data_IF_801016559486
#
_entry.id   IF_801016559486
#
_cell.length_a   1.000
_cell.length_b   1.000
_cell.length_c   1.000
_cell.angle_alpha   90.00
_cell.angle_beta   90.00
_cell.angle_gamma   90.00
#
_symmetry.space_group_name_H-M   'P 1'
#
loop_
_entity.id
_entity.type
_entity.pdbx_description
1 polymer ?
#
# COMPACT_ATOMS: atom_id res chain seq x y z
N UNK A 1 8.49 56.45 -37.56
CA UNK A 1 8.11 56.01 -36.64
C UNK A 1 8.79 54.36 -36.24
N UNK A 2 9.51 53.91 -34.55
CA UNK A 2 10.31 52.82 -34.61
C UNK A 2 9.24 51.86 -34.42
N UNK A 3 9.51 50.79 -34.99
CA UNK A 3 8.59 49.41 -34.24
C UNK A 3 8.79 49.10 -32.85
N UNK A 4 8.31 48.60 -32.13
CA UNK A 4 8.36 47.85 -30.71
C UNK A 4 9.04 46.48 -31.03
N UNK A 5 10.57 46.39 -30.22
CA UNK A 5 11.56 45.81 -30.13
C UNK A 5 10.95 44.38 -29.43
N UNK A 6 11.61 43.11 -30.19
CA UNK A 6 11.29 41.60 -28.95
C UNK A 6 12.19 42.01 -28.57
N UNK A 7 11.50 41.62 -27.25
CA UNK A 7 12.43 41.19 -26.01
C UNK A 7 11.22 40.28 -25.17
N UNK A 8 11.62 39.11 -24.38
CA UNK A 8 11.11 38.55 -23.25
C UNK A 8 9.83 37.94 -23.41
N UNK A 9 10.18 36.73 -23.96
CA UNK A 9 8.94 35.38 -23.79
C UNK A 9 10.44 34.02 -23.39
N UNK A 10 11.00 34.14 -22.61
CA UNK A 10 11.83 33.25 -21.49
C UNK A 10 10.84 32.28 -20.90
N UNK A 11 10.31 31.37 -21.71
CA UNK A 11 9.53 30.51 -21.05
C UNK A 11 9.79 29.59 -19.94
N UNK A 12 9.16 29.05 -18.81
CA UNK A 12 9.18 28.30 -17.66
C UNK A 12 10.11 27.05 -17.73
N UNK A 13 10.13 26.58 -18.64
CA UNK A 13 11.11 25.43 -19.02
C UNK A 13 12.20 25.82 -19.38
N UNK A 14 12.98 27.04 -20.01
CA UNK A 14 14.04 27.70 -19.93
C UNK A 14 14.81 27.89 -19.05
N UNK A 15 14.09 28.80 -17.88
CA UNK A 15 14.80 29.14 -16.50
C UNK A 15 15.05 27.88 -15.46
N UNK A 16 14.02 26.61 -15.85
CA UNK A 16 14.22 25.57 -15.42
C UNK A 16 15.71 24.50 -15.56
N UNK A 17 16.14 24.82 -16.52
CA UNK A 17 17.39 24.41 -17.79
C UNK A 17 18.46 25.33 -16.84
N UNK A 18 18.49 26.55 -16.79
CA UNK A 18 19.54 27.37 -16.57
C UNK A 18 20.04 27.33 -15.06
N UNK A 19 19.25 26.44 -14.36
CA UNK A 19 19.07 26.23 -13.18
C UNK A 19 20.17 25.10 -12.34
N UNK A 20 19.79 24.33 -13.12
CA UNK A 20 20.49 22.74 -13.12
C UNK A 20 21.82 22.87 -13.76
N UNK A 21 22.38 23.78 -14.94
CA UNK A 21 23.31 24.16 -15.19
C UNK A 21 24.41 24.74 -14.30
N UNK A 22 23.73 25.21 -13.39
CA UNK A 22 24.73 26.13 -12.33
C UNK A 22 24.90 25.36 -11.01
N UNK A 23 24.21 24.14 -10.64
CA UNK A 23 24.74 23.62 -9.40
C UNK A 23 26.12 22.53 -9.90
N UNK A 24 26.82 23.00 -8.74
CA UNK A 24 27.99 22.39 -8.60
C UNK A 24 27.56 20.73 -8.50
N UNK A 25 28.50 19.80 -9.05
CA UNK A 25 28.33 18.23 -9.34
C UNK A 25 27.90 17.58 -7.84
N UNK A 26 28.30 18.43 -6.63
CA UNK A 26 27.93 18.04 -5.43
C UNK A 26 26.49 18.14 -5.03
N UNK A 27 25.85 19.45 -5.31
CA UNK A 27 24.29 19.57 -4.97
C UNK A 27 23.40 19.18 -5.85
N UNK A 28 23.90 18.66 -6.98
CA UNK A 28 23.04 17.67 -8.11
C UNK A 28 22.86 16.56 -7.39
N UNK A 29 23.68 16.12 -7.18
CA UNK A 29 24.46 14.45 -6.33
C UNK A 29 23.13 14.28 -5.04
N UNK A 30 23.55 15.47 -4.43
CA UNK A 30 22.62 14.99 -3.27
C UNK A 30 21.11 15.41 -3.09
N UNK A 31 21.06 16.43 -4.39
CA UNK A 31 19.41 16.46 -4.98
C UNK A 31 18.53 15.56 -5.17
N UNK A 32 19.37 14.45 -6.52
CA UNK A 32 19.36 13.23 -7.31
C UNK A 32 19.25 11.82 -5.95
N UNK A 33 20.10 12.07 -4.65
CA UNK A 33 20.20 11.14 -3.51
C UNK A 33 19.07 11.52 -3.18
N UNK A 34 18.81 12.77 -2.62
CA UNK A 34 17.27 12.73 -1.83
C UNK A 34 16.16 12.56 -2.40
N UNK A 35 15.94 12.51 -3.86
CA UNK A 35 14.80 12.38 -4.59
C UNK A 35 14.88 11.16 -4.84
N UNK A 36 15.96 10.10 -4.92
CA UNK A 36 16.03 8.87 -4.89
C UNK A 36 15.33 8.04 -3.46
N UNK A 37 15.81 8.70 -2.65
CA UNK A 37 15.95 7.91 -0.96
C UNK A 37 13.75 8.68 -0.75
N UNK A 38 13.24 9.39 -1.70
CA UNK A 38 11.91 9.74 -1.62
C UNK A 38 11.34 8.55 -2.26
N UNK A 39 11.31 8.52 -3.37
CA UNK A 39 11.09 7.56 -3.91
C UNK A 39 10.75 6.03 -3.59
N UNK A 40 11.52 5.95 -2.50
CA UNK A 40 11.75 4.63 -1.12
C UNK A 40 10.64 4.59 -0.15
N UNK A 41 9.82 5.39 -0.40
CA UNK A 41 8.54 5.75 0.88
C UNK A 41 8.40 4.32 0.95
N UNK A 42 7.54 4.01 2.45
CA UNK A 42 7.02 3.03 3.10
C UNK A 42 6.10 2.14 1.58
N UNK A 43 5.99 1.29 1.40
CA UNK A 43 5.38 0.62 0.77
C UNK A 43 4.13 0.31 0.92
N UNK A 44 3.71 0.36 2.49
CA UNK A 44 2.02 -0.01 3.41
C UNK A 44 2.55 1.41 3.62
N UNK A 45 0.84 0.96 4.00
CA UNK A 45 0.14 2.55 5.17
C UNK A 45 0.93 2.41 6.67
N UNK A 46 1.04 3.65 6.78
CA UNK A 46 1.79 3.33 8.64
C UNK A 46 0.81 3.34 9.43
N UNK A 47 -0.23 3.37 9.40
CA UNK A 47 -1.53 3.39 10.57
C UNK A 47 -2.10 1.84 9.59
N UNK A 48 -2.49 0.95 10.58
CA UNK A 48 -3.81 0.07 10.20
C UNK A 48 -4.88 0.95 9.82
N UNK A 49 -5.47 0.33 8.88
CA UNK A 49 -6.97 1.39 8.44
C UNK A 49 -7.54 1.13 9.74
N UNK A 50 -8.25 2.55 10.03
CA UNK A 50 -8.84 2.52 11.06
C UNK A 50 -10.21 2.38 10.81
N UNK A 51 -11.41 2.20 12.37
CA UNK A 51 -12.60 1.41 12.04
C UNK A 51 -13.38 2.95 11.73
N UNK A 52 -13.20 4.08 11.83
CA UNK A 52 -14.21 5.39 10.92
C UNK A 52 -13.81 5.40 9.23
N UNK A 53 -13.05 5.35 8.47
CA UNK A 53 -12.21 4.73 7.29
C UNK A 53 -13.14 3.36 6.70
N UNK A 54 -13.16 2.59 7.83
CA UNK A 54 -13.62 1.07 7.02
C UNK A 54 -15.06 1.38 6.73
N UNK A 55 -15.30 1.55 8.26
CA UNK A 55 -17.07 2.33 8.23
C UNK A 55 -17.80 3.04 7.49
N UNK A 56 -16.78 4.09 6.90
CA UNK A 56 -17.29 4.80 5.59
C UNK A 56 -17.26 4.09 4.32
N UNK A 57 -16.75 3.31 4.39
CA UNK A 57 -16.47 2.33 2.63
C UNK A 57 -17.95 1.54 3.01
N UNK A 58 -18.14 0.72 3.74
CA UNK A 58 -19.46 0.31 3.89
C UNK A 58 -20.32 1.00 3.89
N UNK A 59 -20.38 1.70 4.32
CA UNK A 59 -21.93 3.02 3.88
C UNK A 59 -21.86 3.40 2.13
N UNK A 60 -20.84 3.34 1.50
CA UNK A 60 -20.96 3.22 -0.24
C UNK A 60 -21.10 2.10 -0.67
N UNK A 61 -20.77 0.62 -0.06
CA UNK A 61 -20.74 -0.26 -0.85
C UNK A 61 -21.62 -1.77 -0.06
N UNK A 62 -22.87 -1.27 0.32
CA UNK A 62 -24.10 -1.77 0.88
C UNK A 62 -24.08 -3.00 -0.25
N UNK A 63 -23.70 -4.05 0.72
CA UNK A 63 -23.47 -5.50 0.29
C UNK A 63 -22.65 -6.11 1.16
N UNK A 64 -20.95 -5.27 1.36
CA UNK A 64 -20.31 -5.83 1.82
C UNK A 64 -20.02 -6.51 3.27
N UNK A 65 -21.24 -5.73 4.45
CA UNK A 65 -21.92 -6.26 5.21
C UNK A 65 -20.96 -6.30 6.64
N UNK A 66 -20.99 -6.01 7.55
CA UNK A 66 -20.48 -5.96 8.91
C UNK A 66 -21.02 -6.61 10.37
N UNK A 67 -20.64 -7.40 11.02
CA UNK A 67 -21.26 -8.00 11.79
C UNK A 67 -21.04 -6.87 13.31
N UNK A 68 -21.82 -6.03 14.01
CA UNK A 68 -21.66 -5.33 14.78
C UNK A 68 -20.61 -4.57 15.14
N UNK A 69 -20.48 -3.10 15.24
CA UNK A 69 -19.83 -1.94 15.10
C UNK A 69 -18.47 -2.29 16.18
N UNK A 70 -17.12 -2.57 15.43
CA UNK A 70 -15.94 -2.12 16.80
C UNK A 70 -16.18 -0.79 17.03
N UNK A 71 -15.38 -0.42 18.19
CA UNK A 71 -14.71 0.75 18.65
C UNK A 71 -14.47 1.86 18.28
N UNK A 72 -14.94 2.77 18.79
CA UNK A 72 -14.49 4.81 18.90
C UNK A 72 -13.59 4.48 17.63
N UNK A 73 -14.19 5.63 16.18
CA UNK A 73 -13.28 6.76 15.75
C UNK A 73 -11.75 5.85 15.24
N UNK A 74 -11.00 6.16 15.94
CA UNK A 74 -9.22 5.66 16.06
C UNK A 74 -8.59 4.78 16.17
N UNK A 75 -9.34 3.37 16.83
CA UNK A 75 -9.47 2.09 16.45
C UNK A 75 -8.88 1.53 15.51
N UNK A 76 -8.05 0.86 15.53
CA UNK A 76 -8.16 -0.29 14.05
C UNK A 76 -9.58 -1.19 13.89
N UNK A 77 -9.87 -0.95 12.47
CA UNK A 77 -10.85 -1.62 11.65
C UNK A 77 -10.74 -3.31 11.99
N UNK A 78 -11.88 -3.95 13.12
CA UNK A 78 -11.92 -5.53 12.99
C UNK A 78 -13.19 -5.89 12.57
N UNK A 79 -13.61 -7.54 12.94
CA UNK A 79 -14.48 -7.74 12.17
C UNK A 79 -14.92 -7.91 10.85
N UNK A 80 -13.68 -8.27 9.84
CA UNK A 80 -13.84 -8.24 9.06
C UNK A 80 -13.72 -9.19 7.82
N UNK A 81 -13.43 -10.10 6.95
CA UNK A 81 -12.75 -11.17 6.11
C UNK A 81 -11.77 -10.45 5.43
N UNK A 82 -10.98 -11.62 4.66
CA UNK A 82 -10.00 -11.11 4.15
C UNK A 82 -10.49 -10.25 2.55
N UNK A 83 -12.04 -10.89 1.96
CA UNK A 83 -12.17 -10.43 1.08
C UNK A 83 -12.06 -8.98 0.56
N UNK A 84 -13.31 -8.83 2.01
CA UNK A 84 -13.52 -7.22 2.54
C UNK A 84 -11.74 -6.41 2.60
N UNK A 85 -11.13 -6.81 3.58
CA UNK A 85 -9.91 -6.12 3.31
C UNK A 85 -9.33 -5.46 2.05
N UNK A 86 -9.08 -6.74 1.34
CA UNK A 86 -8.99 -6.49 -0.06
C UNK A 86 -9.81 -5.61 -1.17
N UNK A 87 -10.98 -5.67 -0.74
CA UNK A 87 -12.04 -4.76 -1.40
C UNK A 87 -11.89 -3.07 -0.87
N UNK A 88 -11.46 -3.42 0.16
CA UNK A 88 -11.21 -2.02 0.95
C UNK A 88 -10.11 -1.17 0.30
N UNK A 89 -9.08 -1.64 -0.11
CA UNK A 89 -7.80 -0.95 -0.24
C UNK A 89 -7.50 -1.64 -1.84
N UNK A 90 -8.43 -2.07 -2.77
CA UNK A 90 -8.89 -2.04 -3.95
C UNK A 90 -9.88 -0.52 -4.17
N UNK A 91 -10.77 -0.23 -3.46
CA UNK A 91 -11.34 1.49 -3.71
C UNK A 91 -10.38 2.14 -3.39
N UNK A 92 -9.14 1.64 -2.49
CA UNK A 92 -8.28 2.99 -2.65
C UNK A 92 -7.05 3.27 -3.60
N UNK A 93 -7.43 2.46 -4.22
CA UNK A 93 -6.26 2.17 -5.75
C UNK A 93 -4.92 1.81 -5.29
N UNK A 94 -5.13 0.37 -3.79
CA UNK A 94 -4.22 0.23 -2.87
C UNK A 94 -4.05 -1.44 -2.90
N UNK A 95 -3.47 -2.31 -2.46
CA UNK A 95 -3.67 -3.83 -2.48
C UNK A 95 -3.78 -3.86 -0.83
N UNK A 96 -3.80 -5.37 -0.63
CA UNK A 96 -3.39 -5.79 0.78
C UNK A 96 -1.67 -6.53 0.18
N UNK A 97 -0.73 -6.18 1.36
CA UNK A 97 0.69 -6.41 1.51
C UNK A 97 0.99 -7.48 1.29
N UNK A 98 2.05 -8.32 1.21
CA UNK A 98 2.55 -9.46 1.05
C UNK A 98 3.12 -10.03 2.70
N UNK A 99 3.05 -11.31 3.17
CA UNK A 99 3.70 -11.08 4.32
C UNK A 99 5.34 -10.83 4.44
N UNK A 100 5.99 -10.78 3.37
CA UNK A 100 7.57 -10.24 2.95
C UNK A 100 7.49 -9.12 3.45
N UNK A 101 6.26 -8.42 2.66
CA UNK A 101 6.29 -6.37 2.84
C UNK A 101 6.14 -6.07 4.07
N UNK A 102 5.08 -6.91 4.73
CA UNK A 102 4.52 -6.46 6.01
C UNK A 102 6.09 -6.74 7.34
N UNK A 103 6.52 -7.99 7.18
CA UNK A 103 7.56 -8.19 7.96
C UNK A 103 8.69 -7.46 7.51
N UNK A 104 9.11 -6.90 6.42
CA UNK A 104 10.10 -5.75 5.64
C UNK A 104 9.87 -4.48 6.57
N UNK A 105 8.38 -3.99 6.39
CA UNK A 105 8.36 -2.34 7.13
C UNK A 105 8.25 -2.42 8.43
N UNK A 106 7.24 -3.65 9.53
CA UNK A 106 7.74 -4.47 10.92
C UNK A 106 9.41 -3.83 11.56
N UNK A 107 9.98 -4.89 10.85
CA UNK A 107 12.18 -5.01 11.04
C UNK A 107 12.04 -3.41 11.28
N UNK A 108 11.68 -2.58 9.88
CA UNK A 108 12.57 -1.11 9.70
C UNK A 108 11.78 -0.30 10.52
N UNK A 109 10.63 -0.69 11.26
CA UNK A 109 9.92 0.44 12.40
C UNK A 109 9.16 1.14 11.30
N UNK A 110 8.51 0.85 10.58
CA UNK A 110 8.02 2.19 9.58
C UNK A 110 6.65 2.09 9.70
N UNK A 111 5.92 0.94 10.87
CA UNK A 111 4.71 0.82 10.39
C UNK A 111 4.13 1.55 12.45
N UNK A 112 2.89 1.58 12.32
CA UNK A 112 2.74 2.03 13.82
C UNK A 112 1.53 1.21 14.12
N UNK A 113 1.24 0.47 15.35
CA UNK A 113 0.09 -0.28 15.45
C UNK A 113 -0.88 0.04 16.25
N UNK A 114 -2.06 -0.32 15.97
CA UNK A 114 -3.65 0.10 17.04
C UNK A 114 -3.80 -0.95 17.71
N UNK A 115 -3.31 -0.98 19.08
CA UNK A 115 -4.02 -2.60 19.81
C UNK A 115 -3.38 -4.40 19.02
N UNK A 116 -3.96 -4.84 19.89
CA UNK A 116 -3.40 -6.12 19.35
C UNK A 116 -3.81 -6.83 18.30
N UNK A 117 -3.96 -6.77 16.88
CA UNK A 117 -4.64 -6.75 16.41
C UNK A 117 -3.59 -7.67 15.11
N UNK A 118 -4.34 -9.08 14.56
CA UNK A 118 -4.22 -9.80 12.99
C UNK A 118 -4.07 -8.88 12.17
N UNK A 119 -3.18 -8.77 11.36
CA UNK A 119 -3.16 -8.14 9.95
C UNK A 119 -3.45 -9.02 8.63
N UNK A 120 -4.41 -8.73 8.11
CA UNK A 120 -4.12 -9.81 6.67
C UNK A 120 -3.27 -9.66 5.38
N UNK A 121 -2.54 -10.25 4.87
CA UNK A 121 -1.91 -10.27 3.81
C UNK A 121 -2.63 -10.69 2.78
N UNK A 122 -2.02 -10.45 1.46
CA UNK A 122 -2.00 -10.99 0.23
C UNK A 122 -1.56 -12.77 0.07
N UNK A 123 -0.45 -13.08 0.89
CA UNK A 123 -0.09 -14.38 1.11
C UNK A 123 -0.57 -15.69 0.94
N UNK A 124 -0.83 -16.47 0.22
CA UNK A 124 -1.49 -17.72 0.10
C UNK A 124 -0.69 -18.28 1.27
N UNK A 125 -1.39 -19.38 2.13
CA UNK A 125 -1.04 -20.40 3.01
C UNK A 125 -1.76 -21.75 3.12
N UNK A 126 -0.67 -22.91 2.97
CA UNK A 126 -0.96 -24.20 3.35
C UNK A 126 0.02 -25.18 3.28
N UNK A 127 0.20 -26.18 3.29
CA UNK A 127 0.81 -27.05 3.58
C UNK A 127 0.90 -28.00 2.36
N UNK A 128 2.19 -28.46 1.98
CA UNK A 128 2.09 -29.82 1.15
C UNK A 128 1.63 -30.64 1.10
N UNK A 129 0.10 -30.99 0.15
CA UNK A 129 -0.72 -31.97 -0.10
C UNK A 129 -2.10 -31.50 0.64
N UNK A 130 -2.58 -30.52 1.28
CA UNK A 130 -3.65 -29.60 1.40
C UNK A 130 -4.63 -29.55 0.04
N UNK A 131 -5.82 -29.58 0.49
CA UNK A 131 -6.72 -29.62 -1.04
C UNK A 131 -6.75 -28.22 -1.23
N UNK A 132 -6.17 -28.00 -2.89
CA UNK A 132 -5.99 -26.91 -3.35
C UNK A 132 -7.22 -25.64 -3.42
N UNK A 133 -8.22 -26.77 -3.19
CA UNK A 133 -9.75 -25.62 -2.92
C UNK A 133 -9.57 -24.55 -2.14
N UNK A 134 -8.87 -25.54 -0.78
CA UNK A 134 -9.19 -24.37 0.62
C UNK A 134 -7.57 -23.85 1.10
N UNK A 135 -7.99 -22.39 -0.04
CA UNK A 135 -6.67 -21.91 0.04
C UNK A 135 -7.01 -20.61 1.37
N UNK A 136 -6.03 -21.10 3.01
CA UNK A 136 -6.19 -19.97 3.64
C UNK A 136 -4.82 -18.38 3.35
N UNK A 137 -5.16 -17.53 4.39
CA UNK A 137 -4.42 -16.16 3.88
C UNK A 137 -3.59 -16.26 5.24
N UNK A 138 -2.27 -15.93 5.25
CA UNK A 138 -1.64 -15.71 6.16
C UNK A 138 -1.84 -14.10 7.14
N UNK A 139 -1.74 -13.92 7.99
CA UNK A 139 -1.77 -13.12 8.85
C UNK A 139 -0.34 -12.77 9.55
N UNK A 140 -0.24 -11.50 9.80
CA UNK A 140 1.28 -11.03 10.48
C UNK A 140 0.40 -10.17 11.75
N UNK A 141 1.67 -9.96 12.90
CA UNK A 141 1.20 -9.40 14.13
C UNK A 141 1.58 -10.79 15.13
N UNK A 142 0.41 -10.39 16.10
CA UNK A 142 -0.22 -9.13 16.60
C UNK A 142 0.67 -8.34 16.81
N UNK A 143 0.23 -7.18 16.65
CA UNK A 143 0.75 -5.72 16.83
C UNK A 143 2.06 -6.19 16.63
N UNK A 144 2.87 -5.40 17.62
CA UNK A 144 4.82 -5.29 17.19
C UNK A 144 5.44 -6.45 16.70
N UNK A 145 5.01 -7.62 17.09
CA UNK A 145 5.32 -8.57 16.84
C UNK A 145 5.47 -8.81 15.21
N UNK A 146 6.62 -8.49 14.60
CA UNK A 146 7.26 -8.92 13.13
C UNK A 146 7.15 -10.34 12.53
N UNK A 147 6.08 -11.38 13.63
CA UNK A 147 5.57 -12.90 12.91
C UNK A 147 4.48 -12.33 12.11
N UNK A 148 4.55 -13.58 10.85
CA UNK A 148 3.33 -14.19 10.06
C UNK A 148 3.06 -15.58 10.24
N UNK A 149 2.66 -15.87 11.47
CA UNK A 149 2.54 -17.02 12.03
C UNK A 149 1.03 -18.38 11.48
N UNK A 150 -0.14 -16.78 11.30
CA UNK A 150 -1.07 -17.87 11.65
C UNK A 150 -1.80 -17.56 9.94
N UNK A 151 -2.51 -18.32 9.85
CA UNK A 151 -3.15 -18.85 8.30
C UNK A 151 -4.99 -19.21 9.18
N UNK A 152 -5.67 -18.44 7.68
CA UNK A 152 -7.47 -18.81 8.61
C UNK A 152 -7.99 -18.35 7.09
N UNK A 153 -8.90 -19.22 6.87
CA UNK A 153 -9.75 -19.03 5.68
C UNK A 153 -10.72 -17.63 5.25
N UNK A 154 -10.17 -17.23 4.31
CA UNK A 154 -10.52 -15.92 3.94
C UNK A 154 -12.04 -15.38 4.09
N UNK A 155 -12.91 -16.40 4.39
CA UNK A 155 -14.34 -15.86 4.79
C UNK A 155 -14.26 -15.79 6.44
N UNK A 156 -13.09 -16.14 7.11
CA UNK A 156 -13.22 -16.05 9.13
C UNK A 156 -12.88 -14.53 9.05
N UNK A 157 -13.89 -13.45 10.30
CA UNK A 157 -13.54 -12.54 10.74
C UNK A 157 -14.04 -12.61 11.98
N UNK A 158 -13.25 -11.98 12.85
CA UNK A 158 -13.94 -11.59 14.36
C UNK A 158 -13.37 -10.37 14.73
N UNK A 159 -13.06 -9.92 16.19
CA UNK A 159 -12.87 -8.40 17.30
C UNK A 159 -11.42 -8.26 17.48
N UNK A 160 -10.38 -9.39 16.37
CA UNK A 160 -9.11 -9.13 16.53
C UNK A 160 -7.93 -9.44 15.03
N UNK A 161 -9.19 -9.41 13.92
CA UNK A 161 -8.48 -9.25 12.44
C UNK A 161 -9.12 -8.06 11.82
N UNK A 162 -7.64 -7.32 11.78
CA UNK A 162 -7.73 -5.71 10.88
C UNK A 162 -6.67 -6.42 9.79
N UNK A 163 -6.37 -5.12 9.31
CA UNK A 163 -5.55 -5.09 7.93
C UNK A 163 -5.19 -4.34 7.55
N UNK A 164 -4.10 -3.40 7.40
CA UNK A 164 -3.22 -2.23 6.37
C UNK A 164 -3.38 -2.80 4.59
N UNK A 165 -3.35 -1.81 4.38
CA UNK A 165 -2.98 -1.65 2.67
C UNK A 165 -1.41 -1.54 2.47
N UNK A 166 -1.07 -1.50 1.11
CA UNK A 166 0.24 -1.34 0.41
C UNK A 166 -0.03 -0.72 -0.62
N UNK A 167 0.80 0.36 -1.41
CA UNK A 167 0.63 0.59 -2.33
C UNK A 167 0.39 -0.02 -3.62
N UNK A 168 -0.19 0.41 -4.47
CA UNK A 168 -0.12 -0.25 -5.56
C UNK A 168 0.89 -0.79 -6.58
N UNK A 169 1.11 -1.83 -7.08
CA UNK A 169 2.28 -2.59 -7.74
C UNK A 169 2.47 -1.54 -8.94
N UNK A 170 3.60 -1.23 -9.35
CA UNK A 170 4.12 -0.47 -10.53
C UNK A 170 3.78 -1.21 -11.50
N UNK A 171 2.56 -1.66 -12.64
CA UNK A 171 2.63 -2.25 -13.64
C UNK A 171 3.38 -2.13 -14.60
N UNK A 172 4.86 -2.94 -14.29
CA UNK A 172 5.57 -3.02 -15.15
C UNK A 172 4.66 -3.68 -16.73
N UNK A 173 4.09 -3.49 -17.47
CA UNK A 173 3.93 -3.89 -18.64
C UNK A 173 5.54 -4.18 -19.57
N UNK A 174 6.11 -4.84 -19.05
CA UNK A 174 7.11 -5.77 -20.29
C UNK A 174 5.98 -6.42 -21.22
N UNK A 175 6.44 -5.39 -22.10
CA UNK A 175 5.56 -5.54 -23.87
C UNK A 175 6.46 -6.90 -24.10
N UNK A 176 6.09 -8.23 -23.67
CA UNK A 176 6.40 -9.37 -23.82
C UNK A 176 4.77 -9.79 -24.56
N UNK A 177 4.34 -9.23 -26.52
CA UNK A 177 3.56 -10.21 -26.85
C UNK A 177 3.93 -11.50 -26.96
N UNK A 178 2.48 -12.32 -26.47
CA UNK A 178 2.36 -13.95 -26.50
C UNK A 178 3.32 -14.31 -27.86
N UNK A 179 4.28 -15.05 -27.78
CA UNK A 179 5.11 -15.94 -28.43
C UNK A 179 3.67 -16.77 -29.07
N UNK A 180 3.37 -16.25 -30.67
CA UNK A 180 2.64 -17.23 -31.76
C UNK A 180 3.17 -18.80 -31.23
N UNK A 181 2.80 -19.76 -31.00
CA UNK A 181 3.42 -21.44 -31.37
C UNK A 181 2.64 -21.40 -32.80
N UNK A 182 3.47 -22.08 -33.63
CA UNK A 182 3.10 -22.04 -35.02
C UNK A 182 1.93 -23.93 -34.82
#
# INVERSE_FOLDING_TARGET
MLGPSAADEEGPMRRALRGILGMTLPAAFAALSLALAWAAGARLDRLPVLDREFSAFLRREPGAGRAAPPAAGEAAAVLMNWHQARAYCAAQGKRLPTAPEWQEACRAKQMEFRGSIWEWTSTEAGREGEDEKVRFKLLCGPGPECGCTHAYHPEWRNEVKGFRCARAEPSVRLGLEPYARP
#
